data_IF_696348684982
#
_entry.id   IF_696348684982
#
_cell.length_a   1.000
_cell.length_b   1.000
_cell.length_c   1.000
_cell.angle_alpha   90.00
_cell.angle_beta   90.00
_cell.angle_gamma   90.00
#
_symmetry.space_group_name_H-M   'P 1'
#
loop_
_entity.id
_entity.type
_entity.pdbx_description
1 polymer ?
#
# COMPACT_ATOMS: atom_id res chain seq x y z
N UNK A 1 15.81 -15.68 -24.94
CA UNK A 1 14.76 -15.80 -24.19
C UNK A 1 14.13 -14.48 -23.04
N UNK A 2 12.97 -14.36 -23.42
CA UNK A 2 12.42 -13.03 -22.86
C UNK A 2 11.94 -13.44 -21.52
N UNK A 3 12.08 -13.11 -20.44
CA UNK A 3 11.21 -13.42 -18.89
C UNK A 3 10.14 -13.15 -18.87
N UNK A 4 8.94 -14.20 -18.32
CA UNK A 4 7.79 -13.95 -18.17
C UNK A 4 7.20 -12.39 -17.40
N UNK A 5 8.60 -11.84 -16.42
CA UNK A 5 8.04 -10.73 -15.84
C UNK A 5 7.78 -9.83 -16.73
N UNK A 6 8.66 -9.64 -18.09
CA UNK A 6 8.79 -8.35 -19.28
C UNK A 6 7.74 -8.21 -20.35
N UNK A 7 6.95 -9.79 -20.61
CA UNK A 7 6.14 -10.38 -21.19
C UNK A 7 4.91 -10.20 -21.10
N UNK A 8 4.24 -10.93 -19.98
CA UNK A 8 3.29 -10.79 -18.57
C UNK A 8 2.73 -9.57 -18.92
N UNK A 9 1.30 -9.38 -19.53
CA UNK A 9 1.09 -8.22 -19.22
C UNK A 9 0.19 -7.50 -18.16
N UNK A 10 0.32 -8.21 -17.35
CA UNK A 10 -0.02 -7.52 -16.11
C UNK A 10 1.04 -7.58 -14.74
N UNK A 11 1.86 -8.64 -15.16
CA UNK A 11 3.30 -8.75 -14.40
C UNK A 11 4.05 -7.62 -15.54
N UNK A 12 4.11 -7.22 -16.29
CA UNK A 12 4.54 -6.24 -17.08
C UNK A 12 4.57 -4.45 -16.22
N UNK A 13 3.41 -4.46 -15.61
CA UNK A 13 3.44 -3.47 -14.99
C UNK A 13 4.06 -3.31 -13.75
N UNK A 14 3.87 -4.59 -13.01
CA UNK A 14 4.53 -4.33 -11.80
C UNK A 14 5.87 -4.10 -11.86
N UNK A 15 6.47 -4.88 -13.10
CA UNK A 15 8.08 -4.89 -13.34
C UNK A 15 8.41 -3.44 -13.52
N UNK A 16 8.26 -2.83 -14.68
CA UNK A 16 8.06 -1.23 -14.55
C UNK A 16 8.12 0.02 -13.70
N UNK A 17 7.36 -0.41 -12.69
CA UNK A 17 7.43 0.77 -11.21
C UNK A 17 7.76 0.17 -10.34
N UNK A 18 7.75 -1.14 -9.99
CA UNK A 18 8.51 -1.49 -8.84
C UNK A 18 9.88 -2.26 -8.58
N UNK A 19 10.34 -3.19 -9.87
CA UNK A 19 11.23 -3.92 -10.10
C UNK A 19 12.69 -3.53 -10.49
N UNK A 20 12.37 -3.40 -12.06
CA UNK A 20 13.09 -2.72 -12.70
C UNK A 20 12.76 -1.10 -13.03
N UNK A 21 12.87 -0.52 -12.18
CA UNK A 21 12.71 1.18 -11.85
C UNK A 21 13.71 2.14 -11.91
N UNK A 22 14.15 2.75 -12.92
CA UNK A 22 15.66 3.57 -12.54
C UNK A 22 15.12 4.87 -11.57
N UNK A 23 15.81 4.20 -10.39
CA UNK A 23 16.28 5.03 -9.24
C UNK A 23 17.36 6.16 -9.63
N UNK A 24 17.37 7.15 -9.02
CA UNK A 24 18.74 7.60 -8.40
C UNK A 24 19.75 6.85 -7.56
N UNK A 25 20.75 6.66 -7.68
CA UNK A 25 21.89 6.30 -6.70
C UNK A 25 21.91 7.12 -5.45
N UNK A 26 21.70 8.56 -5.10
CA UNK A 26 21.80 9.13 -4.20
C UNK A 26 20.28 9.98 -3.90
N UNK A 27 19.67 8.43 -3.88
CA UNK A 27 18.33 9.40 -2.98
C UNK A 27 18.33 9.38 -1.38
N UNK A 28 17.70 10.65 -1.02
CA UNK A 28 17.88 11.24 0.38
C UNK A 28 17.00 10.25 1.22
N UNK A 29 16.69 10.04 2.58
CA UNK A 29 16.42 9.73 3.22
C UNK A 29 14.59 9.58 3.16
N UNK A 30 14.36 11.29 2.84
CA UNK A 30 12.97 11.64 2.28
C UNK A 30 11.84 11.20 1.44
N UNK A 31 12.86 9.96 0.25
CA UNK A 31 11.81 9.53 -0.23
C UNK A 31 11.15 8.03 -0.13
N UNK A 32 11.56 7.90 0.78
CA UNK A 32 11.01 6.84 1.93
C UNK A 32 9.44 7.10 2.41
N UNK A 33 9.29 8.61 2.32
CA UNK A 33 7.79 8.98 2.70
C UNK A 33 6.62 7.90 1.45
N UNK A 34 7.19 8.30 0.65
CA UNK A 34 5.94 7.76 0.18
C UNK A 34 5.79 6.15 0.23
N UNK A 35 6.69 5.21 0.27
CA UNK A 35 6.45 3.95 0.76
C UNK A 35 5.74 3.91 1.85
N UNK A 36 5.71 4.27 3.24
CA UNK A 36 5.26 4.74 4.40
C UNK A 36 3.86 5.17 4.31
N UNK A 37 3.73 6.06 3.30
CA UNK A 37 2.35 6.27 3.23
C UNK A 37 1.69 5.50 2.17
N UNK A 38 1.95 4.76 1.66
CA UNK A 38 1.34 2.96 1.38
C UNK A 38 1.05 2.33 2.20
N UNK A 39 1.91 1.81 3.20
CA UNK A 39 2.30 1.07 4.15
C UNK A 39 0.87 1.44 5.48
N UNK A 40 1.26 2.67 5.75
CA UNK A 40 0.02 3.21 6.65
C UNK A 40 -1.64 3.37 5.83
N UNK A 41 -1.41 3.32 4.62
CA UNK A 41 -3.01 3.41 4.11
C UNK A 41 -2.96 1.98 4.34
N UNK A 42 -2.51 0.85 4.03
CA UNK A 42 -2.71 -0.24 3.80
C UNK A 42 -3.15 -0.81 5.42
N UNK A 43 -2.06 -0.19 6.50
CA UNK A 43 -2.55 -0.83 7.58
C UNK A 43 -4.07 0.05 8.36
N UNK A 44 -4.18 1.10 7.67
CA UNK A 44 -5.41 2.31 8.39
C UNK A 44 -6.69 1.13 7.72
N UNK A 45 -7.08 0.69 6.52
CA UNK A 45 -7.73 -0.02 5.99
C UNK A 45 -8.06 -1.23 6.70
N UNK A 46 -6.75 -2.32 7.18
CA UNK A 46 -7.05 -2.98 8.07
C UNK A 46 -7.73 -3.32 9.04
N UNK A 47 -6.90 -2.80 9.83
CA UNK A 47 -7.25 -2.05 11.22
C UNK A 47 -8.80 -1.71 11.27
N UNK A 48 -9.16 -0.80 10.15
CA UNK A 48 -10.12 -0.08 10.05
C UNK A 48 -11.34 -1.15 9.62
N UNK A 49 -11.24 -2.17 9.18
CA UNK A 49 -12.23 -3.15 8.65
C UNK A 49 -12.20 -3.73 10.12
N UNK A 50 -11.27 -4.12 10.62
CA UNK A 50 -11.59 -4.72 12.02
C UNK A 50 -11.94 -4.23 12.99
N UNK A 51 -11.90 -3.04 13.25
CA UNK A 51 -12.74 -1.81 14.23
C UNK A 51 -14.08 -1.97 14.07
N UNK A 52 -14.28 -1.90 12.75
CA UNK A 52 -15.93 -1.65 12.00
C UNK A 52 -16.59 -3.17 12.13
N UNK A 53 -15.82 -3.73 12.51
CA UNK A 53 -16.64 -5.42 12.50
C UNK A 53 -17.52 -5.15 14.62
N UNK A 54 -17.00 -4.59 15.04
CA UNK A 54 -17.10 -4.47 16.59
C UNK A 54 -17.86 -2.94 17.14
N UNK A 55 -17.91 -1.86 16.06
CA UNK A 55 -17.85 -0.55 16.36
C UNK A 55 -19.79 -0.80 15.48
N UNK A 56 -20.35 0.42 16.58
CA UNK A 56 -21.72 0.71 16.67
C UNK A 56 -21.60 2.33 16.23
N UNK A 57 -22.29 2.62 15.06
CA UNK A 57 -22.64 3.76 14.54
C UNK A 57 -23.65 4.86 15.29
N UNK A 58 -24.33 4.38 16.09
CA UNK A 58 -25.19 4.88 16.79
C UNK A 58 -25.45 5.77 17.99
N UNK A 59 -25.72 7.48 17.97
CA UNK A 59 -24.72 8.30 18.92
C UNK A 59 -25.21 8.49 19.96
N UNK A 60 -25.86 7.41 20.68
CA UNK A 60 -25.51 7.06 22.12
C UNK A 60 -24.97 5.68 22.34
N UNK A 61 -24.17 5.09 21.69
CA UNK A 61 -23.42 3.31 21.79
C UNK A 61 -21.95 4.01 21.50
N UNK A 62 -21.97 4.94 20.20
CA UNK A 62 -20.57 4.57 19.83
C UNK A 62 -19.33 5.26 20.69
N UNK A 63 -19.64 5.69 21.71
CA UNK A 63 -18.39 6.09 22.90
C UNK A 63 -18.28 4.40 23.81
N UNK A 64 -19.22 3.82 23.33
CA UNK A 64 -19.19 2.50 24.50
C UNK A 64 -19.11 0.99 23.70
N UNK A 65 -19.24 1.41 22.64
CA UNK A 65 -19.01 0.03 21.53
C UNK A 65 -17.33 -0.12 21.26
#
# INVERSE_FOLDING_TARGET
MTNLRKTHPLIKIINHSFIDLPALSNISAWWNFGSLLGICLIIQILTGLFLAMHYTSDTLTAFSS
#
